data_IF_400016616618
#
_entry.id   IF_400016616618
#
_cell.length_a   1.000
_cell.length_b   1.000
_cell.length_c   1.000
_cell.angle_alpha   90.00
_cell.angle_beta   90.00
_cell.angle_gamma   90.00
#
_symmetry.space_group_name_H-M   'P 1'
#
loop_
_entity.id
_entity.type
_entity.pdbx_description
1 polymer ?
#
# COMPACT_ATOMS: atom_id res chain seq x y z
N UNK A 1 -23.58 -51.37 -9.63
CA UNK A 1 -22.84 -50.58 -9.82
C UNK A 1 -22.35 -50.41 -8.55
N UNK A 2 -20.71 -49.85 -8.36
CA UNK A 2 -20.12 -50.11 -6.79
C UNK A 2 -19.87 -48.87 -6.89
N UNK A 3 -20.74 -48.30 -5.27
CA UNK A 3 -20.72 -47.09 -4.92
C UNK A 3 -19.42 -46.40 -4.46
N UNK A 4 -18.00 -45.15 -4.95
CA UNK A 4 -17.04 -44.70 -4.57
C UNK A 4 -17.27 -44.28 -3.16
N UNK A 5 -16.85 -44.44 -2.00
CA UNK A 5 -17.26 -43.56 -1.09
C UNK A 5 -16.48 -42.54 -0.82
N UNK A 6 -16.81 -40.98 -0.57
CA UNK A 6 -16.67 -39.54 -0.84
C UNK A 6 -16.48 -38.71 0.11
N UNK A 7 -17.01 -39.44 1.59
CA UNK A 7 -17.11 -39.12 2.57
C UNK A 7 -15.96 -38.19 3.59
N UNK A 8 -15.04 -38.58 3.05
CA UNK A 8 -13.96 -38.12 4.23
C UNK A 8 -13.28 -37.54 3.32
N UNK A 9 -13.02 -37.20 1.62
CA UNK A 9 -12.78 -36.39 0.85
C UNK A 9 -13.88 -35.04 0.88
N UNK A 10 -15.04 -35.30 0.86
CA UNK A 10 -15.71 -34.26 1.43
C UNK A 10 -15.45 -33.20 2.81
N UNK A 11 -15.43 -34.35 3.44
CA UNK A 11 -15.59 -33.71 4.77
C UNK A 11 -14.25 -33.05 5.39
N UNK A 12 -12.95 -33.47 4.45
CA UNK A 12 -11.34 -33.01 4.63
C UNK A 12 -11.94 -31.15 3.99
N UNK A 13 -12.44 -31.35 2.66
CA UNK A 13 -12.30 -30.09 1.68
C UNK A 13 -13.08 -29.36 2.63
N UNK A 14 -14.23 -29.55 3.36
CA UNK A 14 -15.32 -28.46 3.84
C UNK A 14 -14.32 -28.18 5.12
N UNK A 15 -13.75 -28.82 5.73
CA UNK A 15 -12.99 -28.50 7.02
C UNK A 15 -12.12 -27.30 6.32
N UNK A 16 -10.93 -27.67 5.57
CA UNK A 16 -9.69 -26.69 4.90
C UNK A 16 -10.55 -25.34 4.84
N UNK A 17 -12.21 -25.10 3.65
CA UNK A 17 -12.54 -24.50 3.56
C UNK A 17 -13.36 -23.48 4.77
N UNK A 18 -13.88 -24.45 5.86
CA UNK A 18 -13.99 -23.91 7.29
C UNK A 18 -12.79 -23.01 7.72
N UNK A 19 -11.82 -23.39 8.05
CA UNK A 19 -10.80 -23.10 8.60
C UNK A 19 -9.86 -21.65 8.04
N UNK A 20 -9.93 -21.24 6.83
CA UNK A 20 -9.83 -19.85 5.60
C UNK A 20 -11.13 -18.54 6.15
N UNK A 21 -12.47 -19.51 7.01
CA UNK A 21 -13.29 -19.06 6.79
C UNK A 21 -13.56 -18.45 8.52
N UNK A 22 -12.80 -19.20 9.70
CA UNK A 22 -12.81 -19.23 10.74
C UNK A 22 -13.46 -17.87 11.53
N UNK A 23 -12.48 -16.58 10.74
CA UNK A 23 -12.74 -15.66 11.05
C UNK A 23 -14.19 -14.51 10.45
N UNK A 24 -14.91 -14.88 9.58
CA UNK A 24 -15.95 -14.66 9.42
C UNK A 24 -17.08 -13.78 10.06
N UNK A 25 -18.08 -13.27 10.06
CA UNK A 25 -18.84 -12.69 10.88
C UNK A 25 -19.91 -13.71 10.14
N UNK A 26 -20.85 -14.32 11.23
CA UNK A 26 -22.28 -14.99 10.98
C UNK A 26 -22.07 -16.23 10.06
N UNK A 27 -23.10 -16.22 9.38
CA UNK A 27 -23.41 -17.55 8.34
C UNK A 27 -21.89 -17.53 7.64
N UNK A 28 -21.51 -16.70 6.93
CA UNK A 28 -20.18 -16.72 6.01
C UNK A 28 -19.05 -17.48 6.78
N UNK A 29 -19.19 -17.92 8.16
CA UNK A 29 -18.34 -18.53 8.65
C UNK A 29 -18.67 -20.45 8.85
N UNK A 30 -19.97 -20.55 8.97
CA UNK A 30 -20.61 -21.94 9.64
C UNK A 30 -21.27 -22.55 7.93
N UNK A 31 -21.83 -22.04 7.06
CA UNK A 31 -22.62 -22.40 5.79
C UNK A 31 -21.75 -22.33 4.86
N UNK A 32 -20.82 -23.74 4.65
CA UNK A 32 -20.68 -24.04 3.10
C UNK A 32 -20.60 -23.64 1.81
N UNK A 33 -21.78 -23.51 1.57
CA UNK A 33 -22.09 -22.58 0.61
C UNK A 33 -21.27 -21.22 0.61
N UNK A 34 -21.98 -20.64 1.64
CA UNK A 34 -21.80 -18.78 1.74
C UNK A 34 -20.08 -18.76 2.13
N UNK A 35 -19.59 -19.65 3.09
CA UNK A 35 -18.31 -19.50 2.76
C UNK A 35 -17.20 -20.02 1.43
N UNK A 36 -17.71 -20.77 0.72
CA UNK A 36 -16.90 -20.75 -0.66
C UNK A 36 -17.00 -19.46 -1.11
N UNK A 37 -17.83 -18.88 -1.35
CA UNK A 37 -18.84 -17.72 -2.35
C UNK A 37 -17.67 -16.57 -1.14
N UNK A 38 -17.44 -16.57 -0.04
CA UNK A 38 -16.75 -15.44 0.45
C UNK A 38 -15.80 -15.28 0.21
N UNK A 39 -14.93 -16.73 0.17
CA UNK A 39 -13.58 -17.31 0.27
C UNK A 39 -13.12 -16.52 -0.75
N UNK A 40 -13.61 -17.03 -2.17
CA UNK A 40 -13.43 -16.15 -3.61
C UNK A 40 -13.45 -14.87 -4.13
N UNK A 41 -14.51 -14.53 -3.20
CA UNK A 41 -14.50 -12.70 -3.17
C UNK A 41 -13.35 -12.09 -2.29
N UNK A 42 -13.08 -12.52 -1.64
CA UNK A 42 -11.72 -11.85 -0.77
C UNK A 42 -10.45 -12.21 -1.14
N UNK A 43 -10.73 -12.73 -2.03
CA UNK A 43 -9.43 -13.53 -2.86
C UNK A 43 -9.58 -12.70 -4.05
N UNK A 44 -10.28 -12.34 -4.40
CA UNK A 44 -10.59 -11.00 -5.59
C UNK A 44 -10.09 -9.55 -5.30
N UNK A 45 -10.60 -9.71 -4.41
CA UNK A 45 -10.67 -8.21 -3.83
C UNK A 45 -9.08 -8.10 -3.22
N UNK A 46 -8.54 -9.09 -2.74
CA UNK A 46 -7.01 -9.25 -2.30
C UNK A 46 -6.26 -8.91 -3.36
N UNK A 47 -6.35 -9.81 -4.38
CA UNK A 47 -5.52 -9.43 -6.00
C UNK A 47 -5.34 -8.17 -6.03
N UNK A 48 -6.63 -7.54 -6.17
CA UNK A 48 -6.57 -6.31 -6.47
C UNK A 48 -6.27 -5.07 -5.84
N UNK A 49 -6.30 -5.11 -4.36
CA UNK A 49 -5.85 -4.25 -3.10
C UNK A 49 -4.22 -4.57 -3.83
N UNK A 50 -3.50 -5.24 -3.65
CA UNK A 50 -2.50 -5.58 -3.91
C UNK A 50 -1.85 -4.49 -5.53
N UNK A 51 -2.37 -4.50 -6.36
CA UNK A 51 -1.95 -3.42 -7.00
C UNK A 51 -2.39 -2.10 -6.74
N UNK A 52 -3.87 -1.60 -6.21
CA UNK A 52 -3.77 -0.18 -5.47
C UNK A 52 -3.15 0.05 -4.80
N UNK A 53 -2.60 -0.79 -3.70
CA UNK A 53 -1.86 -0.57 -2.64
C UNK A 53 -0.61 0.42 -3.01
N UNK A 54 -0.12 0.48 -4.12
CA UNK A 54 1.13 0.64 -4.50
C UNK A 54 0.97 1.61 -4.94
N UNK A 55 -0.15 2.25 -5.50
CA UNK A 55 -0.74 3.74 -5.91
C UNK A 55 -1.05 4.76 -4.30
N UNK A 56 -1.72 3.79 -3.20
CA UNK A 56 -1.59 4.23 -1.90
C UNK A 56 -0.74 4.87 -1.39
N UNK A 57 0.48 4.00 -1.15
CA UNK A 57 1.68 4.39 -0.83
C UNK A 57 2.29 5.66 -1.55
N UNK A 58 2.22 5.55 -2.83
CA UNK A 58 2.67 6.68 -3.44
C UNK A 58 2.36 8.11 -3.04
N UNK A 59 1.08 7.84 -3.16
CA UNK A 59 0.32 9.24 -3.03
C UNK A 59 -0.10 9.39 -1.33
N UNK A 60 0.72 8.29 -0.42
CA UNK A 60 0.81 8.86 0.68
C UNK A 60 2.23 9.65 1.08
N UNK A 61 3.20 8.83 0.48
CA UNK A 61 4.65 9.86 0.32
C UNK A 61 4.39 11.14 -0.22
N UNK A 62 3.99 11.02 -1.42
CA UNK A 62 3.70 13.01 -1.61
C UNK A 62 3.27 13.71 -1.36
N UNK A 63 2.05 13.17 0.07
CA UNK A 63 1.22 13.99 0.70
C UNK A 63 2.33 14.30 1.73
N UNK A 64 3.24 13.41 2.34
CA UNK A 64 4.05 13.92 3.57
C UNK A 64 5.04 14.91 3.22
N UNK A 65 6.01 14.61 1.96
CA UNK A 65 6.76 15.00 1.63
C UNK A 65 6.26 16.87 1.32
N UNK A 66 4.79 17.01 0.91
CA UNK A 66 4.50 18.28 0.22
C UNK A 66 4.20 19.20 1.81
N UNK A 67 3.76 18.69 2.63
CA UNK A 67 3.34 19.00 3.95
C UNK A 67 4.60 19.26 4.45
N UNK A 68 5.99 18.66 4.57
CA UNK A 68 7.22 19.03 5.11
C UNK A 68 7.76 20.44 4.28
N UNK A 69 7.27 20.18 3.03
CA UNK A 69 7.87 21.81 2.12
C UNK A 69 7.31 22.76 2.38
N UNK A 70 6.22 22.36 2.65
CA UNK A 70 5.08 23.85 3.23
C UNK A 70 5.33 24.08 4.45
N UNK A 71 5.80 23.57 5.28
CA UNK A 71 6.11 23.99 7.25
C UNK A 71 7.19 24.65 6.59
N UNK A 72 8.27 24.02 5.54
CA UNK A 72 9.76 24.56 6.23
C UNK A 72 10.12 25.58 4.88
N UNK A 73 9.07 26.24 4.62
CA UNK A 73 8.95 27.33 3.52
C UNK A 73 9.98 27.35 2.54
N UNK A 74 10.31 25.96 1.81
CA UNK A 74 11.91 25.66 1.43
C UNK A 74 11.92 26.52 -0.19
N UNK A 75 10.98 27.24 -0.33
CA UNK A 75 11.01 27.34 -1.80
C UNK A 75 10.06 28.80 -2.17
N UNK A 76 9.58 29.72 -2.36
CA UNK A 76 8.74 30.78 -2.82
C UNK A 76 7.52 30.05 -3.57
N UNK A 77 7.68 29.36 -4.00
CA UNK A 77 5.72 28.12 -4.46
C UNK A 77 5.95 27.21 -3.75
N UNK A 78 6.18 26.84 -2.42
CA UNK A 78 6.01 25.84 -1.55
C UNK A 78 5.15 24.54 -2.13
N UNK A 79 5.97 23.57 -3.38
CA UNK A 79 5.07 23.11 -3.79
C UNK A 79 5.77 21.65 -4.47
N UNK A 80 5.20 19.92 -3.70
CA UNK A 80 5.81 19.16 -3.84
C UNK A 80 6.53 18.87 -5.70
N UNK A 81 5.50 19.71 -6.41
CA UNK A 81 5.91 19.49 -8.00
C UNK A 81 6.71 20.17 -8.50
N UNK A 82 7.15 21.59 -7.82
CA UNK A 82 8.74 22.34 -7.92
C UNK A 82 9.93 21.13 -7.18
N UNK A 83 9.90 20.79 -5.81
CA UNK A 83 11.03 20.05 -5.07
C UNK A 83 10.90 18.94 -6.00
N UNK A 84 10.46 18.00 -6.88
CA UNK A 84 10.75 17.17 -7.39
C UNK A 84 11.11 17.48 -9.19
N UNK A 85 10.37 18.69 -9.43
CA UNK A 85 11.33 19.49 -11.38
C UNK A 85 12.60 19.56 -10.75
N UNK A 86 12.86 20.29 -9.49
CA UNK A 86 14.17 20.81 -9.36
C UNK A 86 15.30 19.80 -8.92
N UNK A 87 14.74 18.73 -8.97
CA UNK A 87 15.67 17.10 -7.82
C UNK A 87 15.96 16.73 -9.33
N UNK A 88 15.11 16.57 -10.63
CA UNK A 88 15.22 15.78 -11.61
C UNK A 88 16.19 16.64 -12.71
N UNK A 89 16.22 18.14 -12.34
CA UNK A 89 17.09 19.04 -13.52
C UNK A 89 18.19 18.97 -12.69
N UNK A 90 18.32 18.63 -11.47
CA UNK A 90 19.97 18.50 -10.96
C UNK A 90 20.27 17.26 -10.83
N UNK A 91 19.72 16.55 -11.71
CA UNK A 91 20.11 14.50 -11.58
C UNK A 91 20.33 14.15 -10.33
N UNK A 92 19.45 14.38 -9.07
CA UNK A 92 19.44 13.98 -8.04
C UNK A 92 18.68 13.15 -7.97
N UNK A 93 18.83 11.78 -8.41
CA UNK A 93 17.91 10.38 -8.38
C UNK A 93 17.73 10.00 -6.62
N UNK A 94 16.43 11.05 -5.96
CA UNK A 94 16.14 10.10 -4.40
C UNK A 94 14.91 9.55 -5.02
N UNK A 95 14.51 8.19 -3.84
CA UNK A 95 13.35 7.99 -3.81
C UNK A 95 12.31 8.22 -3.42
N UNK A 96 10.75 8.97 -4.02
CA UNK A 96 9.83 9.74 -2.96
C UNK A 96 9.60 8.70 -1.86
N UNK A 97 9.78 7.80 -1.58
CA UNK A 97 9.95 6.49 -0.53
C UNK A 97 11.01 7.20 0.59
N UNK A 98 12.43 7.21 0.27
CA UNK A 98 13.18 7.72 1.00
C UNK A 98 12.99 9.68 1.82
N UNK A 99 13.03 10.07 0.61
CA UNK A 99 12.32 11.50 0.79
C UNK A 99 11.00 11.67 2.10
N UNK A 100 10.13 11.10 1.48
CA UNK A 100 8.96 10.86 2.47
C UNK A 100 9.10 10.39 4.43
N UNK A 101 10.32 9.42 4.12
CA UNK A 101 11.11 8.85 5.33
C UNK A 101 11.94 10.57 5.82
N UNK A 102 12.55 11.07 5.45
CA UNK A 102 13.44 11.81 5.68
C UNK A 102 12.64 13.42 6.14
N UNK A 103 11.66 13.36 5.59
CA UNK A 103 10.52 14.34 5.90
C UNK A 103 10.28 14.16 6.95
N UNK A 104 9.60 13.06 7.19
CA UNK A 104 9.09 12.19 8.94
C UNK A 104 10.40 12.50 9.99
N UNK A 105 11.33 11.87 9.66
CA UNK A 105 12.06 11.52 10.53
C UNK A 105 13.28 12.54 10.82
N UNK A 106 13.43 13.46 9.72
CA UNK A 106 14.17 14.91 9.94
C UNK A 106 13.97 16.05 9.41
N UNK A 107 13.01 16.63 9.63
CA UNK A 107 12.61 17.80 8.91
C UNK A 107 14.16 18.79 8.26
N UNK A 108 15.03 18.93 9.18
CA UNK A 108 15.96 20.01 8.66
C UNK A 108 16.94 18.97 7.71
N UNK A 109 16.73 17.79 7.67
CA UNK A 109 17.77 17.29 6.38
C UNK A 109 16.73 17.45 5.00
N UNK A 110 15.21 17.77 5.36
CA UNK A 110 14.82 17.65 4.06
C UNK A 110 15.26 19.37 3.22
N UNK A 111 15.50 20.09 4.45
CA UNK A 111 15.58 21.68 4.30
C UNK A 111 16.75 21.66 3.49
N UNK A 112 17.90 21.04 4.26
CA UNK A 112 19.45 20.93 3.53
C UNK A 112 19.64 20.41 2.35
N UNK A 113 18.67 19.52 1.71
CA UNK A 113 18.63 18.55 0.58
C UNK A 113 18.28 19.74 -0.17
N UNK A 114 17.17 20.59 0.02
CA UNK A 114 16.39 21.89 -1.01
C UNK A 114 17.27 22.82 -0.80
N UNK A 115 17.97 23.10 0.40
CA UNK A 115 19.30 24.54 0.21
C UNK A 115 20.11 24.09 -1.31
N UNK A 116 20.58 22.79 -0.92
CA UNK A 116 21.77 22.14 -2.21
C UNK A 116 21.25 22.30 -3.18
N UNK A 117 19.92 22.01 -3.68
CA UNK A 117 19.12 22.24 -4.92
C UNK A 117 19.38 23.25 -5.69
N UNK A 118 19.17 24.49 -4.49
CA UNK A 118 19.07 26.20 -4.80
C UNK A 118 20.35 26.29 -5.30
N UNK A 119 21.71 25.62 -4.66
CA UNK A 119 22.84 26.74 -4.39
C UNK A 119 23.54 26.43 -6.08
N UNK A 120 22.96 24.98 -6.36
CA UNK A 120 23.93 24.49 -7.33
C UNK A 120 23.08 24.69 -8.99
N UNK A 121 24.08 25.75 -9.47
CA UNK A 121 23.14 26.53 -10.90
C UNK A 121 23.57 26.02 -11.70
#
# INVERSE_FOLDING_TARGET
MTRVPRGYTARRRRTKMRSFASSFRGAHSRLNRTITQQIRRAFVSSHRDRGRQKRDFRRLWITRINAATRINKVFDSYSYSKLIHNLYKKELILNRKMLAQVAVSNQNSLYMISNKIKIIK
#
